data_IF_981841317367
#
_entry.id   IF_981841317367
#
_cell.length_a   1.000
_cell.length_b   1.000
_cell.length_c   1.000
_cell.angle_alpha   90.00
_cell.angle_beta   90.00
_cell.angle_gamma   90.00
#
_symmetry.space_group_name_H-M   'P 1'
#
loop_
_entity.id
_entity.type
_entity.pdbx_description
1 polymer ?
#
# COMPACT_ATOMS: atom_id res chain seq x y z
N UNK A 1 -14.96 0.58 -20.06
CA UNK A 1 -14.83 -0.77 -18.90
C UNK A 1 -15.14 -0.76 -17.93
N UNK A 2 -14.76 0.00 -17.19
CA UNK A 2 -15.27 -0.11 -15.64
C UNK A 2 -16.48 -0.58 -15.46
N UNK A 3 -17.08 -0.68 -16.41
CA UNK A 3 -18.93 -1.18 -15.99
C UNK A 3 -18.60 -2.62 -16.10
N UNK A 4 -17.91 -3.32 -16.83
CA UNK A 4 -17.94 -4.55 -17.19
C UNK A 4 -16.92 -5.53 -16.20
N UNK A 5 -16.56 -4.72 -15.29
CA UNK A 5 -15.92 -5.68 -14.08
C UNK A 5 -16.68 -5.67 -12.83
N UNK A 6 -16.69 -6.76 -12.18
CA UNK A 6 -17.84 -7.17 -11.39
C UNK A 6 -18.02 -5.74 -10.30
N UNK A 7 -19.06 -6.03 -9.18
CA UNK A 7 -18.83 -4.61 -8.43
C UNK A 7 -17.96 -4.32 -7.41
N UNK A 8 -17.77 -5.47 -7.04
CA UNK A 8 -16.40 -5.24 -5.79
C UNK A 8 -15.03 -4.94 -6.77
N UNK A 9 -14.25 -5.74 -7.55
CA UNK A 9 -13.01 -5.31 -8.19
C UNK A 9 -13.77 -3.51 -8.81
N UNK A 10 -14.24 -3.61 -9.47
CA UNK A 10 -14.35 -2.18 -10.31
C UNK A 10 -14.02 -1.20 -8.72
N UNK A 11 -14.89 -1.12 -7.63
CA UNK A 11 -15.32 -0.33 -6.26
C UNK A 11 -13.51 -0.09 -6.01
N UNK A 12 -12.86 -1.08 -6.01
CA UNK A 12 -11.58 -1.44 -5.73
C UNK A 12 -10.60 -0.70 -6.32
N UNK A 13 -10.46 -1.41 -7.95
CA UNK A 13 -9.41 -0.57 -8.64
C UNK A 13 -10.07 0.56 -9.31
N UNK A 14 -11.03 1.40 -9.07
CA UNK A 14 -11.62 2.23 -9.96
C UNK A 14 -11.38 3.59 -8.71
N UNK A 15 -11.69 3.28 -7.80
CA UNK A 15 -11.91 4.29 -6.62
C UNK A 15 -10.83 4.57 -5.69
N UNK A 16 -10.81 3.16 -4.66
CA UNK A 16 -10.08 2.94 -3.57
C UNK A 16 -8.59 2.97 -3.95
N UNK A 17 -8.00 2.49 -5.39
CA UNK A 17 -6.85 2.35 -5.29
C UNK A 17 -6.38 3.69 -6.18
N UNK A 18 -6.98 4.13 -7.07
CA UNK A 18 -6.31 5.92 -7.17
C UNK A 18 -6.30 6.76 -5.91
N UNK A 19 -7.19 6.84 -5.36
CA UNK A 19 -7.12 7.68 -3.87
C UNK A 19 -6.24 7.23 -3.24
N UNK A 20 -5.49 5.64 -2.56
CA UNK A 20 -5.00 5.73 -1.71
C UNK A 20 -3.47 5.63 -2.31
N UNK A 21 -3.53 5.61 -3.99
CA UNK A 21 -1.93 6.05 -4.68
C UNK A 21 -1.77 7.25 -4.47
N UNK A 22 -3.06 8.56 -4.44
CA UNK A 22 -2.44 9.62 -4.34
C UNK A 22 -2.37 10.24 -3.16
N UNK A 23 -3.08 9.32 -1.78
CA UNK A 23 -2.36 9.51 -0.95
C UNK A 23 -1.08 9.38 -0.35
N UNK A 24 -0.78 8.37 -0.97
CA UNK A 24 0.86 8.09 -0.62
C UNK A 24 1.64 8.47 -1.80
N UNK A 25 1.40 9.47 -2.37
CA UNK A 25 2.32 10.54 -3.28
C UNK A 25 2.37 11.99 -2.40
N UNK A 26 1.15 11.82 -2.04
CA UNK A 26 1.03 13.60 -0.84
C UNK A 26 1.88 13.01 0.21
N UNK A 27 1.33 12.01 1.02
CA UNK A 27 2.42 11.50 2.09
C UNK A 27 3.89 11.70 1.71
N UNK A 28 4.38 10.76 1.03
CA UNK A 28 5.59 11.17 0.79
C UNK A 28 6.44 12.77 -0.36
N UNK A 29 5.62 13.71 -1.06
CA UNK A 29 6.09 14.63 -1.07
C UNK A 29 5.89 15.65 0.12
N UNK A 30 4.73 15.81 0.62
CA UNK A 30 4.18 16.69 1.84
C UNK A 30 5.34 16.57 2.90
N UNK A 31 5.81 15.65 3.39
CA UNK A 31 6.58 15.27 4.58
C UNK A 31 7.59 13.77 4.07
N UNK A 32 8.41 14.05 3.88
CA UNK A 32 8.99 12.71 3.21
C UNK A 32 9.87 12.35 4.66
N UNK A 33 10.49 13.20 5.46
CA UNK A 33 10.50 12.41 7.05
C UNK A 33 10.03 11.70 7.59
N UNK A 34 8.84 12.01 7.52
CA UNK A 34 7.60 11.56 8.38
C UNK A 34 7.27 10.36 7.24
N UNK A 35 7.02 10.31 6.01
CA UNK A 35 6.76 9.44 5.57
C UNK A 35 7.87 8.15 5.40
N UNK A 36 9.28 8.62 5.74
CA UNK A 36 10.31 7.33 5.69
C UNK A 36 10.18 7.13 7.35
N UNK A 37 9.98 7.61 8.48
CA UNK A 37 9.91 7.00 9.59
C UNK A 37 8.91 6.00 9.47
N UNK A 38 7.66 6.42 9.07
CA UNK A 38 6.76 5.62 8.75
C UNK A 38 6.35 4.26 8.42
N UNK A 39 7.31 4.25 7.60
CA UNK A 39 7.14 2.58 6.85
C UNK A 39 7.62 1.70 8.11
N UNK A 40 8.16 1.26 8.28
CA UNK A 40 8.65 0.84 9.96
C UNK A 40 7.59 0.90 10.82
N UNK A 41 7.32 0.04 11.65
CA UNK A 41 6.02 0.20 12.60
C UNK A 41 6.93 -0.31 13.84
N UNK A 42 6.82 1.21 14.90
CA UNK A 42 7.84 0.61 16.38
C UNK A 42 8.58 1.32 15.82
N UNK A 43 9.33 2.22 14.47
CA UNK A 43 10.37 3.13 14.88
C UNK A 43 10.71 4.09 16.21
N UNK A 44 9.62 4.18 16.48
CA UNK A 44 9.31 5.83 17.34
C UNK A 44 9.45 4.79 18.93
N UNK A 45 9.59 3.65 19.13
CA UNK A 45 9.35 2.86 20.31
C UNK A 45 11.05 2.09 20.37
N UNK A 46 11.95 1.98 19.43
CA UNK A 46 12.73 2.34 19.96
C UNK A 46 13.95 2.92 20.54
N UNK A 47 14.44 2.68 21.65
CA UNK A 47 15.33 3.45 22.67
C UNK A 47 16.62 3.69 21.88
N UNK A 48 16.59 3.95 20.40
CA UNK A 48 17.71 4.65 19.53
C UNK A 48 17.39 5.78 18.96
N UNK A 49 18.04 6.89 19.31
CA UNK A 49 17.28 8.26 18.32
C UNK A 49 17.19 8.17 16.96
N UNK A 50 16.21 8.02 16.42
CA UNK A 50 16.49 7.98 15.09
C UNK A 50 17.47 8.78 14.07
N UNK A 51 18.20 8.12 13.56
CA UNK A 51 18.88 8.14 12.83
C UNK A 51 17.93 9.28 11.59
N UNK A 52 18.90 10.47 11.88
CA UNK A 52 18.43 11.60 10.77
C UNK A 52 18.50 11.16 9.17
N UNK A 53 17.35 11.54 8.79
CA UNK A 53 16.59 10.91 7.48
C UNK A 53 17.72 11.48 6.29
N UNK A 54 18.69 10.82 5.43
CA UNK A 54 19.90 11.21 4.99
C UNK A 54 19.05 11.73 3.44
N UNK A 55 19.85 12.70 2.55
CA UNK A 55 19.25 12.99 1.16
C UNK A 55 18.96 11.99 0.68
N UNK A 56 19.69 10.75 0.33
CA UNK A 56 19.58 9.73 -0.22
C UNK A 56 18.53 9.14 -0.35
N UNK A 57 17.80 8.70 1.53
CA UNK A 57 16.84 8.15 1.87
C UNK A 57 15.68 9.15 1.41
N UNK A 58 15.64 10.69 1.57
CA UNK A 58 14.25 11.34 0.86
C UNK A 58 14.57 11.43 -0.72
N UNK A 59 15.51 11.20 -1.17
CA UNK A 59 15.55 11.28 -2.88
C UNK A 59 14.60 10.46 -3.17
N UNK A 60 14.63 8.73 -2.72
CA UNK A 60 13.86 7.72 -2.74
C UNK A 60 12.51 7.46 -2.69
N UNK A 61 12.38 8.56 -1.22
CA UNK A 61 10.60 8.76 -0.85
C UNK A 61 10.71 9.44 -1.82
N UNK A 62 10.96 10.70 -2.45
CA UNK A 62 10.34 11.40 -3.33
C UNK A 62 9.94 10.72 -4.91
N UNK A 63 11.00 9.37 -5.51
CA UNK A 63 10.60 8.78 -6.64
C UNK A 63 9.76 7.67 -6.14
N UNK A 64 9.53 7.06 -5.28
CA UNK A 64 8.62 6.46 -4.86
C UNK A 64 7.18 7.03 -4.69
N UNK A 65 6.98 8.35 -4.18
CA UNK A 65 5.67 9.15 -4.07
C UNK A 65 5.52 9.15 -5.79
N UNK A 66 6.42 9.56 -6.26
CA UNK A 66 6.19 10.14 -7.56
C UNK A 66 5.70 8.59 -8.70
N UNK A 67 6.34 7.53 -8.46
CA UNK A 67 5.72 5.85 -9.14
C UNK A 67 4.50 5.75 -8.51
N UNK A 68 3.93 6.46 -6.94
CA UNK A 68 2.61 6.20 -6.99
C UNK A 68 1.62 7.05 -7.76
N UNK A 69 1.85 8.24 -8.06
CA UNK A 69 0.89 8.90 -8.63
C UNK A 69 1.00 8.39 -10.63
N UNK A 70 2.45 8.06 -10.92
CA UNK A 70 2.49 7.62 -12.56
C UNK A 70 0.77 6.35 -12.52
N UNK A 71 1.37 5.42 -11.04
CA UNK A 71 0.39 4.33 -11.38
C UNK A 71 -1.05 4.48 -11.21
N UNK A 72 -1.68 5.74 -10.29
CA UNK A 72 -3.08 6.11 -10.23
C UNK A 72 -3.22 6.78 -11.88
N UNK A 73 -2.40 7.55 -12.14
CA UNK A 73 -2.58 7.88 -13.83
C UNK A 73 -2.54 6.95 -14.31
N UNK A 74 -1.82 6.08 -14.54
CA UNK A 74 -2.15 4.79 -15.69
C UNK A 74 -3.11 3.78 -15.60
N UNK A 75 -3.61 3.48 -14.01
CA UNK A 75 -4.85 2.64 -14.02
C UNK A 75 -6.20 3.74 -13.85
N UNK A 76 -6.08 4.60 -13.83
CA UNK A 76 -7.33 5.82 -14.41
C UNK A 76 -7.10 5.76 -16.55
N UNK A 77 -6.24 5.59 -16.34
CA UNK A 77 -6.43 5.56 -17.79
C UNK A 77 -6.66 4.59 -18.50
N UNK A 78 -6.22 3.36 -18.05
CA UNK A 78 -6.58 2.13 -18.46
C UNK A 78 -7.94 1.61 -18.32
N UNK A 79 -8.37 2.04 -17.21
CA UNK A 79 -10.03 1.68 -16.75
C UNK A 79 -10.93 2.24 -17.87
N UNK A 80 -10.54 3.78 -18.10
CA UNK A 80 -11.19 4.67 -18.32
C UNK A 80 -11.39 5.04 -19.77
N UNK A 81 -10.24 4.83 -20.91
CA UNK A 81 -9.84 4.65 -22.10
C UNK A 81 -9.89 3.75 -22.46
N UNK A 82 -9.19 2.59 -22.17
CA UNK A 82 -9.57 1.34 -23.15
C UNK A 82 -10.90 0.77 -23.21
N UNK A 83 -11.32 0.12 -24.17
CA UNK A 83 -12.27 -1.10 -24.61
C UNK A 83 -11.99 -2.01 -24.77
N UNK A 84 -11.02 -2.35 -24.38
CA UNK A 84 -10.02 -3.73 -24.94
C UNK A 84 -9.80 -4.64 -23.61
N UNK A 85 -10.88 -5.42 -23.33
CA UNK A 85 -10.51 -6.94 -22.37
C UNK A 85 -9.34 -7.31 -21.99
N UNK A 86 -8.81 -7.66 -23.01
CA UNK A 86 -6.85 -8.20 -22.79
C UNK A 86 -6.22 -7.05 -21.96
N UNK A 87 -6.88 -5.92 -22.72
CA UNK A 87 -5.42 -4.74 -21.88
C UNK A 87 -5.90 -5.06 -20.64
N UNK A 88 -7.26 -5.07 -20.03
CA UNK A 88 -7.54 -4.74 -19.06
C UNK A 88 -7.12 -5.44 -17.91
N UNK A 89 -7.02 -7.00 -18.54
CA UNK A 89 -6.85 -8.32 -17.98
C UNK A 89 -5.24 -8.72 -17.70
N UNK A 90 -4.40 -7.96 -18.44
CA UNK A 90 -3.18 -7.28 -18.53
C UNK A 90 -2.79 -6.92 -17.48
N UNK A 91 -3.11 -5.58 -17.48
CA UNK A 91 -3.39 -4.86 -16.40
C UNK A 91 -3.14 -5.28 -15.02
N UNK A 92 -4.68 -5.72 -14.67
CA UNK A 92 -4.92 -6.49 -13.64
C UNK A 92 -3.96 -7.57 -13.20
N UNK A 93 -3.36 -8.21 -14.11
CA UNK A 93 -2.25 -9.30 -14.01
C UNK A 93 -1.02 -8.51 -13.08
N UNK A 94 -0.89 -7.36 -14.03
CA UNK A 94 0.66 -6.42 -13.28
C UNK A 94 0.44 -6.15 -11.97
N UNK A 95 -0.78 -5.84 -11.65
CA UNK A 95 -1.51 -5.07 -10.55
C UNK A 95 -1.20 -6.54 -9.42
N UNK A 96 -1.39 -7.47 -9.66
CA UNK A 96 -1.55 -8.80 -8.99
C UNK A 96 0.04 -9.00 -8.21
N UNK A 97 1.05 -9.17 -9.39
CA UNK A 97 2.14 -9.29 -9.45
C UNK A 97 3.19 -8.19 -8.36
N UNK A 98 2.05 -7.18 -8.59
CA UNK A 98 2.94 -5.83 -7.98
C UNK A 98 3.25 -5.87 -5.94
N UNK A 99 1.05 -6.52 -6.27
CA UNK A 99 0.69 -6.34 -4.87
C UNK A 99 1.73 -7.52 -4.48
N UNK A 100 1.91 -8.61 -4.44
CA UNK A 100 2.26 -9.47 -4.02
C UNK A 100 4.21 -9.61 -3.80
N UNK A 101 4.64 -9.05 -4.62
CA UNK A 101 5.61 -8.05 -4.73
C UNK A 101 6.29 -6.97 -3.39
N UNK A 102 5.17 -6.21 -3.28
CA UNK A 102 5.43 -5.26 -2.22
C UNK A 102 5.07 -5.98 -0.93
N UNK A 103 4.01 -7.15 -0.73
CA UNK A 103 3.64 -7.89 0.35
C UNK A 103 4.93 -8.55 1.25
N UNK A 104 5.88 -9.02 -0.38
CA UNK A 104 6.97 -9.53 0.00
C UNK A 104 8.00 -9.08 0.75
N UNK A 105 8.21 -7.95 0.03
CA UNK A 105 9.33 -7.20 0.94
C UNK A 105 8.77 -5.93 1.98
N UNK A 106 7.60 -6.04 2.20
CA UNK A 106 7.34 -5.60 3.56
C UNK A 106 7.19 -6.80 4.42
N UNK A 107 6.77 -7.83 4.22
CA UNK A 107 6.97 -9.17 4.87
C UNK A 107 9.34 -8.95 5.55
N UNK A 108 9.97 -9.17 4.21
CA UNK A 108 11.26 -9.46 4.69
C UNK A 108 11.70 -8.58 5.85
N UNK A 109 11.44 -7.09 5.42
CA UNK A 109 11.69 -5.74 6.29
C UNK A 109 11.35 -5.68 7.71
N UNK A 110 9.85 -6.12 7.87
CA UNK A 110 8.99 -5.67 8.92
C UNK A 110 9.36 -7.59 9.84
N UNK A 111 9.59 -8.37 9.57
CA UNK A 111 9.66 -9.69 10.40
C UNK A 111 8.28 -10.25 10.42
N UNK A 112 8.09 -11.41 10.67
CA UNK A 112 6.54 -12.57 10.70
C UNK A 112 6.07 -11.97 12.27
N UNK A 113 7.03 -11.16 13.32
CA UNK A 113 5.98 -10.64 14.44
C UNK A 113 5.55 -9.61 14.14
N UNK A 114 6.29 -8.32 13.95
CA UNK A 114 5.55 -7.57 13.61
C UNK A 114 4.38 -7.46 12.61
N UNK A 115 4.58 -8.16 11.37
CA UNK A 115 3.69 -8.35 10.60
C UNK A 115 2.63 -9.19 10.63
N UNK A 116 2.59 -10.12 11.64
CA UNK A 116 0.90 -10.37 12.25
C UNK A 116 0.64 -9.82 13.40
N UNK A 117 1.73 -8.35 14.09
CA UNK A 117 0.59 -7.52 15.04
C UNK A 117 -0.01 -6.72 14.41
N UNK A 118 -1.28 -7.26 13.62
CA UNK A 118 -2.31 -6.59 12.91
C UNK A 118 -2.74 -5.23 14.31
N UNK A 119 -2.77 -5.84 15.25
CA UNK A 119 -3.26 -4.45 16.25
C UNK A 119 -2.40 -3.31 16.82
N UNK A 120 -0.78 -3.28 16.20
CA UNK A 120 -0.36 -1.71 16.39
C UNK A 120 0.29 -1.59 14.46
N UNK A 121 -0.29 -2.05 13.63
CA UNK A 121 -0.23 -1.14 12.51
C UNK A 121 -0.14 0.41 12.40
N UNK A 122 0.55 0.82 12.36
CA UNK A 122 0.08 2.57 12.06
C UNK A 122 -0.38 2.20 10.72
N UNK A 123 -0.85 3.79 10.33
CA UNK A 123 -1.51 4.06 9.03
C UNK A 123 -0.83 3.93 7.37
N UNK A 124 0.19 3.74 7.56
CA UNK A 124 1.30 3.35 6.51
C UNK A 124 1.32 1.62 6.37
N UNK A 125 1.21 1.21 7.15
CA UNK A 125 0.93 -0.17 7.45
C UNK A 125 -0.11 -0.63 7.08
N UNK A 126 -1.22 -0.42 7.26
CA UNK A 126 -2.66 -0.53 7.22
C UNK A 126 -2.64 -0.49 5.38
N UNK A 127 -2.26 0.78 4.94
CA UNK A 127 -2.04 1.03 3.59
C UNK A 127 -1.52 0.03 2.96
N UNK A 128 -0.31 -0.10 2.84
CA UNK A 128 0.82 -1.28 2.61
C UNK A 128 0.20 -2.87 3.23
N UNK A 129 -0.07 -3.08 4.01
CA UNK A 129 -0.68 -4.10 3.68
C UNK A 129 -2.20 -4.69 4.55
N UNK A 130 -2.81 -3.87 4.79
CA UNK A 130 -4.46 -4.30 5.54
C UNK A 130 -5.20 -4.76 4.83
N UNK A 131 -5.04 -4.12 3.33
CA UNK A 131 -6.18 -4.49 2.72
C UNK A 131 -5.97 -5.94 2.30
N UNK A 132 -5.04 -6.97 2.97
CA UNK A 132 -4.61 -8.50 2.49
C UNK A 132 -5.04 -9.29 3.64
N UNK A 133 -4.72 -8.89 4.42
CA UNK A 133 -5.36 -9.23 6.36
C UNK A 133 -6.85 -9.59 6.79
N UNK A 134 -7.64 -10.24 5.78
CA UNK A 134 -8.49 -10.39 6.83
C UNK A 134 -8.72 -10.31 8.05
N UNK A 135 -9.24 -9.72 9.34
CA UNK A 135 -8.41 -9.96 10.76
C UNK A 135 -9.31 -11.45 10.98
N UNK A 136 -8.89 -12.07 12.06
CA UNK A 136 -9.04 -13.40 12.39
C UNK A 136 -10.42 -13.22 13.26
N UNK A 137 -11.32 -13.56 12.70
CA UNK A 137 -12.37 -13.10 13.70
C UNK A 137 -12.68 -14.47 15.34
N UNK A 138 -12.08 -13.62 16.32
CA UNK A 138 -12.06 -13.95 17.76
C UNK A 138 -13.34 -14.65 17.88
N UNK A 139 -13.66 -15.72 17.97
CA UNK A 139 -14.40 -16.77 18.64
C UNK A 139 -14.20 -16.30 19.60
N UNK A 140 -15.21 -15.55 21.32
CA UNK A 140 -14.58 -15.34 22.44
C UNK A 140 -15.18 -16.78 23.07
N UNK A 141 -13.81 -17.00 24.42
CA UNK A 141 -14.22 -18.02 24.32
C UNK A 141 -15.09 -18.32 25.99
N UNK A 142 -16.00 -19.12 26.02
CA UNK A 142 -16.27 -18.82 26.74
C UNK A 142 -15.73 -19.57 28.54
N UNK A 143 -15.73 -19.03 29.85
CA UNK A 143 -15.07 -19.33 30.81
C UNK A 143 -16.05 -20.33 31.50
N UNK A 144 -15.61 -21.67 31.85
CA UNK A 144 -16.37 -22.74 32.40
C UNK A 144 -15.82 -22.55 34.29
#
# INVERSE_FOLDING_TARGET
MASALPAFPRLVFTVFEPISLVGGFLGAVINPAWFISEQIVGSASSTVPPLPVSDNDRLVALQLGNIYLLMAMVGLAVLNFTSEIKVVRGYLVALWIADIGHIYVCYNVLGLGRFLDVAHWNALTWGNVGVTVRPPTHHPLIPS
#
